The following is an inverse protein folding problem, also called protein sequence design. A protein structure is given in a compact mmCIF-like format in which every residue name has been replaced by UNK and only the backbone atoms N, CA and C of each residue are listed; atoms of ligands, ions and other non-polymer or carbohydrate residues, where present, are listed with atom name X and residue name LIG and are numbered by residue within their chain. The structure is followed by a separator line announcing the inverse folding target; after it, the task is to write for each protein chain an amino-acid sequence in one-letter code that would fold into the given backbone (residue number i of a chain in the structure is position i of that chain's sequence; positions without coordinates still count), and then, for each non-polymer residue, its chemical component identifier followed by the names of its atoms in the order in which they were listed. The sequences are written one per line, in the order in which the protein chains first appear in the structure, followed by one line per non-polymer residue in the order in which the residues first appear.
data_IF_876087966634
#
_entry.id   IF_876087966634
#
_cell.length_a   1.000
_cell.length_b   1.000
_cell.length_c   1.000
_cell.angle_alpha   90.00
_cell.angle_beta   90.00
_cell.angle_gamma   90.00
#
_symmetry.space_group_name_H-M   'P 1'
#
loop_
_entity.id
_entity.type
_entity.pdbx_description
1 polymer ?
#
# COMPACT_ATOMS: atom_id res chain seq x y z
N UNK A 1 12.38 0.42 -20.46
CA UNK A 1 12.25 0.26 -18.82
C UNK A 1 11.49 -0.75 -18.19
N UNK A 2 11.89 -1.26 -17.29
CA UNK A 2 10.60 -2.35 -17.33
C UNK A 2 10.39 -2.30 -15.92
N UNK A 3 8.91 -2.66 -15.40
CA UNK A 3 8.20 -2.29 -13.98
C UNK A 3 9.12 -3.42 -13.12
N UNK A 4 8.70 -2.86 -11.59
CA UNK A 4 9.94 -3.11 -10.92
C UNK A 4 11.00 -3.97 -11.29
N UNK A 5 11.82 -3.40 -11.97
CA UNK A 5 13.36 -3.46 -12.04
C UNK A 5 14.10 -2.40 -11.48
N UNK A 6 14.98 -2.91 -10.68
CA UNK A 6 16.02 -2.13 -10.04
C UNK A 6 17.26 -1.43 -10.64
N UNK A 7 17.31 -0.13 -10.92
CA UNK A 7 18.35 0.32 -11.72
C UNK A 7 19.44 1.24 -10.58
N UNK A 8 20.57 1.50 -10.85
CA UNK A 8 21.70 1.89 -10.68
C UNK A 8 21.98 3.10 -11.08
N UNK A 9 21.93 4.20 -10.17
CA UNK A 9 22.38 5.98 -10.45
C UNK A 9 23.26 5.87 -9.85
N UNK A 10 24.38 6.52 -10.70
CA UNK A 10 26.02 6.75 -10.14
C UNK A 10 26.02 8.14 -10.89
N UNK A 11 27.04 9.07 -10.01
CA UNK A 11 27.49 10.06 -9.82
C UNK A 11 28.89 10.05 -10.01
N UNK A 12 29.74 10.32 -10.83
CA UNK A 12 29.38 11.06 -12.40
C UNK A 12 28.74 9.72 -12.83
N UNK A 13 27.92 10.41 -14.01
CA UNK A 13 27.69 9.17 -14.84
C UNK A 13 28.03 8.62 -15.72
N UNK A 14 28.37 7.02 -15.64
CA UNK A 14 29.25 6.11 -16.47
C UNK A 14 29.09 6.29 -18.01
N UNK A 15 28.11 7.20 -18.54
CA UNK A 15 27.56 6.98 -19.95
C UNK A 15 26.50 6.25 -19.97
N UNK A 16 25.85 6.40 -21.37
CA UNK A 16 25.41 5.37 -21.72
C UNK A 16 25.56 4.55 -22.52
N UNK A 17 26.72 3.90 -22.57
CA UNK A 17 27.17 2.69 -23.06
C UNK A 17 27.67 1.43 -22.27
N UNK A 18 27.59 2.04 -20.41
CA UNK A 18 27.71 1.13 -19.61
C UNK A 18 26.58 0.58 -19.30
N UNK A 19 26.30 -0.60 -19.74
CA UNK A 19 24.85 -1.56 -19.00
C UNK A 19 24.93 -1.64 -17.62
N UNK A 20 25.85 -2.07 -17.48
CA UNK A 20 25.89 -2.24 -15.98
C UNK A 20 26.59 -1.84 -15.06
N UNK A 21 26.69 -1.39 -13.75
CA UNK A 21 27.30 -0.93 -13.02
C UNK A 21 26.88 -1.30 -11.49
N UNK A 22 28.11 -1.69 -10.76
CA UNK A 22 28.03 -2.80 -9.74
C UNK A 22 26.73 -4.16 -9.58
N UNK A 23 26.73 -4.71 -11.15
CA UNK A 23 25.96 -5.76 -11.33
C UNK A 23 24.34 -5.47 -11.74
N UNK A 24 24.27 -4.22 -11.58
CA UNK A 24 22.63 -3.55 -11.88
C UNK A 24 22.21 -2.87 -13.06
N UNK A 25 21.60 -2.51 -13.42
CA UNK A 25 21.06 -1.89 -14.82
C UNK A 25 21.56 -0.54 -14.35
N UNK A 26 22.36 0.19 -15.21
CA UNK A 26 22.53 1.59 -14.93
C UNK A 26 21.44 1.99 -15.97
N UNK A 27 21.45 3.33 -15.01
CA UNK A 27 19.71 3.68 -15.84
C UNK A 27 20.13 4.61 -16.66
N UNK A 28 21.19 5.59 -17.09
CA UNK A 28 21.55 6.06 -18.04
C UNK A 28 21.58 5.45 -19.21
N UNK A 29 22.00 4.37 -19.48
CA UNK A 29 22.25 3.68 -20.24
C UNK A 29 20.68 2.81 -20.73
N UNK A 30 19.86 2.41 -20.00
CA UNK A 30 18.57 2.33 -19.89
C UNK A 30 17.65 3.31 -20.08
N UNK A 31 17.99 4.20 -20.28
CA UNK A 31 17.46 5.63 -20.40
C UNK A 31 18.05 5.83 -22.07
N UNK A 32 19.16 5.37 -22.75
CA UNK A 32 19.70 6.26 -23.91
C UNK A 32 18.63 6.58 -25.14
N UNK A 33 19.32 7.80 -25.24
CA UNK A 33 18.58 7.69 -26.73
C UNK A 33 18.67 6.81 -27.60
N UNK A 34 17.96 6.91 -28.62
CA UNK A 34 18.20 5.99 -29.93
C UNK A 34 19.00 7.02 -31.08
N UNK A 35 19.82 6.26 -31.68
CA UNK A 35 21.26 7.24 -32.69
C UNK A 35 19.77 7.77 -33.75
N UNK A 36 18.68 8.16 -33.13
CA UNK A 36 18.33 9.33 -34.35
C UNK A 36 18.75 10.71 -34.38
N UNK A 37 18.62 11.19 -35.73
CA UNK A 37 19.65 12.48 -36.24
C UNK A 37 19.32 13.36 -35.45
N UNK A 38 17.37 13.58 -34.75
CA UNK A 38 17.05 14.28 -34.24
C UNK A 38 17.43 14.17 -32.76
N UNK A 39 18.25 13.50 -31.93
CA UNK A 39 18.61 13.62 -30.67
C UNK A 39 20.20 13.23 -30.12
N UNK A 40 20.88 13.66 -31.50
CA UNK A 40 22.14 13.49 -31.30
C UNK A 40 23.32 14.61 -30.10
N UNK A 41 22.22 15.93 -30.19
CA UNK A 41 22.88 16.92 -28.91
C UNK A 41 21.40 16.68 -27.65
N UNK A 42 20.29 16.11 -27.65
CA UNK A 42 19.79 15.33 -26.64
C UNK A 42 20.04 15.70 -25.11
N UNK A 43 21.30 15.03 -25.17
CA UNK A 43 21.64 15.30 -23.72
C UNK A 43 21.20 13.72 -23.07
N UNK A 44 21.30 13.23 -22.00
CA UNK A 44 20.88 12.84 -20.63
C UNK A 44 19.54 13.11 -20.30
N UNK A 45 18.69 12.21 -19.50
CA UNK A 45 17.97 12.21 -18.21
C UNK A 45 18.36 12.60 -16.89
N UNK A 46 17.68 12.53 -16.25
CA UNK A 46 18.44 12.91 -14.71
C UNK A 46 17.41 12.05 -13.85
N UNK A 47 17.75 11.37 -13.16
CA UNK A 47 17.29 11.10 -11.51
C UNK A 47 17.84 11.42 -10.06
N UNK A 48 17.75 12.29 -10.15
CA UNK A 48 17.69 13.17 -9.04
C UNK A 48 16.61 13.16 -7.89
N UNK A 49 16.67 12.94 -6.47
CA UNK A 49 15.54 12.92 -5.45
C UNK A 49 14.94 14.09 -5.80
N UNK A 50 13.31 14.27 -6.36
CA UNK A 50 12.22 14.96 -6.19
C UNK A 50 11.88 14.63 -7.46
N UNK A 51 11.89 16.01 -8.48
CA UNK A 51 11.24 16.05 -9.65
C UNK A 51 12.02 16.84 -10.63
N UNK A 52 12.20 15.88 -11.49
CA UNK A 52 13.32 16.03 -12.74
C UNK A 52 12.80 15.87 -13.80
N UNK A 53 12.66 16.71 -14.21
CA UNK A 53 12.25 17.33 -15.56
C UNK A 53 12.97 17.34 -17.05
N UNK A 54 12.78 16.36 -17.56
CA UNK A 54 13.28 16.28 -19.44
C UNK A 54 13.32 17.52 -19.82
N UNK A 55 13.96 18.19 -20.31
CA UNK A 55 13.85 19.74 -21.03
C UNK A 55 12.70 19.54 -22.41
N UNK A 56 12.23 20.96 -21.80
CA UNK A 56 11.68 21.54 -23.13
C UNK A 56 12.21 21.16 -24.05
N UNK A 57 11.42 21.00 -26.10
CA UNK A 57 11.81 21.18 -26.86
C UNK A 57 11.03 21.90 -27.82
N UNK A 58 11.44 21.96 -28.86
CA UNK A 58 10.62 22.72 -30.12
C UNK A 58 10.71 21.81 -31.34
N UNK A 59 9.89 21.47 -31.35
CA UNK A 59 9.39 19.88 -32.25
C UNK A 59 8.82 20.90 -33.75
N UNK A 60 9.05 19.84 -34.56
CA UNK A 60 8.33 20.37 -35.86
C UNK A 60 6.38 20.79 -35.90
N UNK A 61 6.05 20.32 -34.14
CA UNK A 61 4.60 20.73 -34.34
C UNK A 61 4.02 20.89 -32.74
N UNK A 62 5.41 21.78 -32.54
CA UNK A 62 5.23 23.13 -30.88
C UNK A 62 6.16 22.49 -29.86
N UNK A 63 6.18 23.59 -28.74
CA UNK A 63 6.96 23.30 -27.48
C UNK A 63 6.20 22.17 -27.10
N UNK A 64 6.72 21.08 -26.41
CA UNK A 64 6.70 19.79 -26.11
C UNK A 64 7.01 19.81 -24.76
N UNK A 65 7.17 19.04 -23.28
CA UNK A 65 7.69 18.71 -22.15
C UNK A 65 7.72 16.62 -22.64
N UNK A 66 8.57 16.36 -22.80
CA UNK A 66 9.05 14.63 -23.26
C UNK A 66 8.63 14.00 -22.37
N UNK A 67 9.10 14.00 -20.95
CA UNK A 67 8.32 13.54 -19.30
C UNK A 67 9.31 14.12 -18.53
N UNK A 68 8.51 13.27 -16.99
CA UNK A 68 8.92 13.95 -16.00
C UNK A 68 8.90 12.94 -15.23
N UNK A 69 10.17 12.52 -14.53
CA UNK A 69 10.63 12.07 -13.78
C UNK A 69 10.76 12.10 -12.54
N UNK A 70 10.02 11.42 -11.35
CA UNK A 70 9.60 11.69 -9.79
C UNK A 70 10.59 10.59 -9.12
N UNK A 71 11.70 10.39 -8.24
CA UNK A 71 11.57 9.86 -7.42
C UNK A 71 12.30 10.02 -5.90
N UNK A 72 11.06 9.04 -5.38
CA UNK A 72 10.67 9.39 -3.81
C UNK A 72 11.66 8.80 -2.93
N UNK A 73 11.74 8.88 -1.74
CA UNK A 73 12.59 7.94 -1.26
C UNK A 73 11.53 7.47 -0.04
N UNK A 74 10.45 6.78 0.10
CA UNK A 74 9.56 6.25 1.20
C UNK A 74 10.18 5.86 2.71
N UNK A 75 10.90 5.55 2.46
CA UNK A 75 11.75 4.73 3.47
C UNK A 75 12.57 5.26 4.68
N UNK A 76 12.60 6.94 4.31
CA UNK A 76 12.88 7.97 5.32
C UNK A 76 11.42 8.41 5.95
N UNK A 77 10.56 7.99 5.65
CA UNK A 77 9.11 8.30 6.83
C UNK A 77 9.21 7.25 8.07
N UNK A 78 10.21 7.38 8.78
CA UNK A 78 10.62 7.03 10.36
C UNK A 78 10.99 7.58 11.32
N UNK A 79 10.94 9.39 11.32
CA UNK A 79 11.28 9.65 12.90
C UNK A 79 9.98 10.26 12.74
N UNK A 80 9.34 10.12 14.05
CA UNK A 80 8.49 10.48 14.49
C UNK A 80 7.95 11.91 14.76
N UNK A 81 8.30 12.88 13.44
CA UNK A 81 7.54 13.90 13.30
C UNK A 81 7.33 14.30 11.63
N UNK A 82 7.23 13.70 10.88
CA UNK A 82 6.75 14.00 9.72
C UNK A 82 5.80 13.35 9.00
N UNK A 83 4.03 13.80 9.49
CA UNK A 83 3.07 13.40 9.52
C UNK A 83 2.83 13.49 7.57
N UNK A 84 3.52 14.13 6.61
CA UNK A 84 3.67 13.93 4.98
C UNK A 84 4.95 13.14 4.79
N UNK A 85 4.26 11.63 4.62
CA UNK A 85 4.83 10.92 3.18
C UNK A 85 4.70 10.82 1.85
N UNK A 86 5.65 10.36 1.27
CA UNK A 86 4.90 9.62 -0.25
C UNK A 86 4.33 8.41 -0.17
N UNK A 87 3.33 8.40 -0.97
CA UNK A 87 2.28 7.07 -0.84
C UNK A 87 2.51 6.29 -1.60
N UNK A 88 3.36 5.11 -2.42
CA UNK A 88 3.49 4.51 -3.38
C UNK A 88 3.01 3.55 -3.54
N UNK A 89 1.81 3.22 -3.84
CA UNK A 89 0.90 2.22 -4.47
C UNK A 89 0.75 1.50 -5.50
N UNK A 90 1.98 1.03 -5.86
CA UNK A 90 2.08 0.50 -7.99
C UNK A 90 1.32 -0.73 -8.04
N UNK A 91 0.93 -1.06 -7.01
CA UNK A 91 0.21 -2.45 -7.09
C UNK A 91 -1.43 -2.10 -7.46
N UNK A 92 -2.20 -0.98 -6.75
CA UNK A 92 -3.54 -0.68 -7.46
C UNK A 92 -3.23 0.46 -8.27
N UNK A 93 -2.01 0.69 -8.65
CA UNK A 93 -1.86 1.59 -9.61
C UNK A 93 -1.90 3.24 -9.78
N UNK A 94 -1.61 3.69 -8.11
CA UNK A 94 -1.61 5.21 -7.39
C UNK A 94 -0.80 5.25 -6.90
N UNK A 95 0.03 6.45 -6.76
CA UNK A 95 0.87 7.57 -6.49
C UNK A 95 0.37 8.36 -5.69
N UNK A 96 0.49 8.81 -4.03
CA UNK A 96 0.81 10.07 -3.69
C UNK A 96 1.86 10.19 -3.39
N UNK A 97 2.27 12.15 -3.93
CA UNK A 97 3.30 12.40 -4.27
C UNK A 97 3.12 13.78 -3.09
N UNK A 98 4.25 14.31 -2.75
CA UNK A 98 4.32 15.59 -2.05
C UNK A 98 5.15 16.82 -2.71
N UNK A 99 4.68 17.33 -3.48
CA UNK A 99 5.66 18.90 -4.24
C UNK A 99 7.06 18.78 -3.51
N UNK A 100 7.77 19.57 -4.14
CA UNK A 100 9.15 20.30 -4.14
C UNK A 100 9.38 21.53 -3.08
N UNK A 101 8.38 22.60 -2.87
CA UNK A 101 8.43 23.11 -2.41
C UNK A 101 8.81 23.14 -0.46
N UNK A 102 9.29 24.17 -0.10
CA UNK A 102 10.38 23.95 1.28
C UNK A 102 9.53 25.47 2.08
N UNK A 103 9.92 25.14 4.10
CA UNK A 103 9.19 26.44 4.45
C UNK A 103 10.91 27.77 3.98
N UNK A 104 11.89 27.10 3.58
CA UNK A 104 12.94 28.57 2.80
C UNK A 104 12.58 28.63 1.51
N UNK A 105 11.98 28.36 0.51
CA UNK A 105 11.58 28.93 -0.69
C UNK A 105 10.77 29.89 -1.47
N UNK A 106 10.07 30.08 -0.07
CA UNK A 106 8.87 31.10 0.04
C UNK A 106 7.02 30.89 -0.01
N UNK A 107 6.52 31.61 -0.05
CA UNK A 107 5.08 31.71 0.37
C UNK A 107 4.30 30.84 -1.14
N UNK A 108 5.10 30.98 -2.06
CA UNK A 108 4.02 30.69 -3.56
C UNK A 108 4.81 29.36 -3.74
N UNK A 109 3.59 28.07 -3.73
CA UNK A 109 4.35 26.46 -3.98
C UNK A 109 4.69 26.55 -5.71
N UNK A 110 4.20 27.39 -6.62
CA UNK A 110 4.83 27.24 -8.19
C UNK A 110 6.35 27.93 -8.02
N UNK A 111 6.78 28.19 -6.89
CA UNK A 111 8.77 29.09 -7.24
C UNK A 111 9.41 27.91 -7.37
N UNK A 112 9.16 26.39 -7.08
CA UNK A 112 9.95 25.70 -7.22
C UNK A 112 9.73 24.65 -8.57
N UNK A 113 10.76 24.66 -8.95
CA UNK A 113 10.84 24.20 -10.73
C UNK A 113 10.13 22.85 -10.87
N UNK A 114 9.88 21.96 -9.73
CA UNK A 114 9.32 20.77 -9.73
C UNK A 114 7.97 20.90 -9.71
N UNK A 115 7.80 20.99 -9.09
CA UNK A 115 5.74 21.68 -8.14
C UNK A 115 5.21 22.49 -10.09
N UNK A 116 6.05 23.61 -10.75
CA UNK A 116 5.62 24.05 -11.63
C UNK A 116 5.57 23.36 -12.79
N UNK A 117 6.41 22.32 -12.64
CA UNK A 117 6.27 21.15 -13.87
C UNK A 117 4.92 20.49 -14.19
N UNK A 118 4.98 19.52 -12.87
CA UNK A 118 4.08 18.76 -12.58
C UNK A 118 2.68 19.47 -12.97
N UNK A 119 2.12 20.79 -12.09
CA UNK A 119 1.19 21.48 -12.21
C UNK A 119 1.01 22.52 -13.42
N UNK A 120 2.19 22.50 -14.77
CA UNK A 120 1.85 23.08 -15.99
C UNK A 120 1.15 21.36 -17.04
N UNK A 121 1.46 20.03 -16.30
CA UNK A 121 0.72 19.49 -17.06
C UNK A 121 -0.16 18.91 -16.34
N UNK A 122 -0.69 18.84 -15.39
CA UNK A 122 -2.14 18.50 -14.72
C UNK A 122 -3.42 19.14 -15.64
N UNK A 123 -3.63 20.40 -16.25
CA UNK A 123 -4.57 20.64 -16.80
C UNK A 123 -4.48 19.72 -18.41
N UNK A 124 -3.64 19.24 -19.31
CA UNK A 124 -3.40 18.36 -20.12
C UNK A 124 -3.88 17.32 -19.92
N UNK A 125 -3.62 16.39 -18.57
CA UNK A 125 -4.08 15.59 -17.64
C UNK A 125 -5.28 15.06 -17.58
N UNK A 126 -6.17 16.76 -16.73
CA UNK A 126 -7.54 16.75 -17.31
C UNK A 126 -8.03 16.63 -18.13
N UNK A 127 -7.91 17.25 -19.45
CA UNK A 127 -8.72 17.64 -20.21
C UNK A 127 -9.46 16.65 -21.04
N UNK A 128 -10.62 17.51 -21.62
CA UNK A 128 -11.60 16.69 -22.33
C UNK A 128 -11.44 16.69 -23.38
N UNK A 129 -10.14 17.51 -24.15
CA UNK A 129 -9.51 16.97 -25.70
C UNK A 129 -8.62 16.12 -25.79
N UNK A 130 -8.56 15.06 -26.96
CA UNK A 130 -7.49 14.82 -27.51
C UNK A 130 -6.57 15.72 -27.74
N UNK A 131 -6.53 16.25 -28.27
CA UNK A 131 -5.42 17.71 -28.64
C UNK A 131 -4.10 18.20 -27.60
N UNK A 132 -4.87 18.09 -26.54
CA UNK A 132 -4.40 18.81 -25.02
C UNK A 132 -3.98 17.57 -24.55
N UNK A 133 -4.33 16.69 -23.80
CA UNK A 133 -4.00 15.14 -24.13
C UNK A 133 -2.52 14.29 -24.70
N UNK A 134 -2.43 14.78 -25.83
CA UNK A 134 -1.66 14.67 -26.41
C UNK A 134 -0.33 15.09 -26.45
N UNK A 135 -0.78 16.42 -26.17
CA UNK A 135 0.30 17.53 -25.71
C UNK A 135 1.15 16.91 -24.20
N UNK A 136 0.32 16.32 -23.45
CA UNK A 136 1.15 15.63 -21.62
C UNK A 136 1.66 15.18 -21.86
N UNK A 137 2.90 15.50 -20.80
CA UNK A 137 3.95 14.45 -20.61
C UNK A 137 3.51 13.72 -19.59
N UNK A 138 4.42 12.34 -19.87
CA UNK A 138 4.28 11.10 -18.79
C UNK A 138 4.76 11.73 -17.53
N UNK A 139 4.31 11.14 -16.67
CA UNK A 139 5.24 10.95 -15.24
C UNK A 139 6.05 9.74 -15.25
N UNK A 140 7.27 9.57 -14.84
CA UNK A 140 7.58 8.41 -14.72
C UNK A 140 8.19 7.98 -12.86
N UNK A 141 7.85 7.09 -12.53
CA UNK A 141 8.11 7.29 -10.83
C UNK A 141 9.05 5.99 -10.55
N UNK A 142 10.11 6.49 -9.79
CA UNK A 142 10.65 5.76 -9.04
C UNK A 142 10.83 5.86 -7.22
N UNK A 143 10.90 4.60 -7.14
CA UNK A 143 11.46 4.23 -5.71
C UNK A 143 12.97 4.25 -5.23
N UNK A 144 13.43 5.01 -4.18
CA UNK A 144 14.47 4.56 -3.90
C UNK A 144 14.32 3.40 -3.03
N UNK A 145 15.35 2.48 -3.40
CA UNK A 145 15.60 0.99 -2.18
C UNK A 145 16.73 0.91 -1.52
N UNK A 146 17.24 0.61 -0.27
CA UNK A 146 18.29 0.28 0.27
C UNK A 146 18.50 -1.07 0.06
N UNK A 147 19.70 -1.52 -1.01
CA UNK A 147 20.14 -2.43 -1.54
C UNK A 147 21.68 -3.15 -0.76
N UNK A 148 21.99 -4.26 -0.47
CA UNK A 148 23.08 -4.87 -0.41
C UNK A 148 23.69 -3.72 0.74
N UNK A 149 23.04 -2.80 1.83
CA UNK A 149 23.95 -1.75 2.85
C UNK A 149 23.88 -0.92 2.27
N UNK A 150 23.51 -0.62 0.72
CA UNK A 150 23.82 0.84 0.49
C UNK A 150 22.20 1.67 0.26
N UNK A 151 22.42 2.22 1.20
CA UNK A 151 20.78 3.67 1.29
C UNK A 151 20.88 4.54 -0.08
N UNK A 152 21.76 4.42 -0.81
CA UNK A 152 21.67 5.56 -2.05
C UNK A 152 22.35 4.64 -3.63
N UNK A 153 21.52 5.27 -4.61
CA UNK A 153 21.66 5.30 -5.73
C UNK A 153 21.09 4.01 -6.44
N UNK A 154 20.34 3.41 -5.77
CA UNK A 154 19.61 2.19 -6.47
C UNK A 154 17.65 2.78 -6.52
N UNK A 155 17.27 2.63 -7.75
CA UNK A 155 16.04 3.57 -7.87
C UNK A 155 15.35 2.19 -8.45
N UNK A 156 13.94 2.08 -7.62
CA UNK A 156 13.02 0.64 -8.43
C UNK A 156 11.95 1.32 -9.55
N UNK A 157 11.91 0.99 -10.97
CA UNK A 157 10.99 1.81 -11.79
C UNK A 157 9.38 1.38 -11.46
N UNK A 158 8.50 2.37 -11.06
CA UNK A 158 7.31 1.86 -10.12
C UNK A 158 5.83 2.05 -11.10
N UNK A 159 6.24 2.91 -12.37
CA UNK A 159 5.39 2.59 -13.16
C UNK A 159 5.58 4.17 -13.54
N UNK A 160 4.21 4.51 -15.00
CA UNK A 160 4.43 6.02 -15.13
C UNK A 160 3.06 6.27 -15.34
N UNK A 161 2.47 7.36 -15.58
CA UNK A 161 1.18 8.06 -14.93
C UNK A 161 0.64 9.07 -15.52
N UNK A 162 -0.55 9.58 -15.07
CA UNK A 162 -0.78 11.16 -15.29
C UNK A 162 -1.30 11.42 -13.53
N UNK A 163 -1.55 13.08 -14.05
CA UNK A 163 -2.17 14.04 -12.31
C UNK A 163 -3.65 13.86 -12.18
N UNK A 164 -4.20 12.84 -11.92
CA UNK A 164 -5.39 13.20 -11.53
C UNK A 164 -6.08 14.24 -10.61
N UNK A 165 -5.14 14.02 -9.64
CA UNK A 165 -5.81 15.45 -8.12
C UNK A 165 -4.28 16.12 -8.55
N UNK A 166 -4.55 17.37 -8.06
CA UNK A 166 -3.65 18.57 -7.43
C UNK A 166 -4.34 18.98 -6.58
N UNK A 167 -3.85 19.17 -5.00
CA UNK A 167 -4.51 20.04 -3.91
C UNK A 167 -3.25 21.37 -3.41
N UNK A 168 -3.61 22.12 -2.56
CA UNK A 168 -2.90 22.55 -1.87
C UNK A 168 -2.88 21.82 -0.33
N UNK A 169 -1.86 21.46 0.23
CA UNK A 169 -1.67 21.32 1.79
C UNK A 169 -0.56 22.44 2.14
N UNK A 170 -1.12 22.54 3.77
CA UNK A 170 0.07 23.33 4.27
C UNK A 170 0.04 21.82 5.39
N UNK A 171 1.88 22.64 4.98
CA UNK A 171 2.99 21.70 6.05
C UNK A 171 3.95 22.29 6.81
N UNK A 172 4.22 21.48 8.36
CA UNK A 172 5.30 22.01 8.91
C UNK A 172 6.50 21.64 8.79
N UNK A 173 7.72 22.09 8.68
CA UNK A 173 9.54 21.81 8.85
C UNK A 173 9.66 21.06 10.20
N UNK A 174 10.78 20.73 10.10
CA UNK A 174 10.82 20.66 11.41
C UNK A 174 11.68 21.82 12.27
N UNK A 175 11.53 23.05 11.76
CA UNK A 175 11.85 24.30 12.90
C UNK A 175 10.28 24.83 13.58
N UNK A 176 8.82 24.39 13.27
CA UNK A 176 7.95 24.19 13.06
C UNK A 176 7.41 25.73 12.65
N UNK A 177 8.19 25.59 11.15
CA UNK A 177 7.75 27.10 9.92
C UNK A 177 6.68 26.64 9.41
N UNK A 178 5.45 27.37 8.98
CA UNK A 178 4.34 26.80 8.25
C UNK A 178 4.43 27.22 6.83
N UNK A 179 3.91 25.86 5.82
CA UNK A 179 4.74 26.58 4.28
C UNK A 179 3.41 25.91 3.56
N UNK A 180 3.00 26.37 2.73
CA UNK A 180 2.42 25.61 1.66
C UNK A 180 2.84 24.82 0.65
N UNK A 181 2.20 23.60 0.19
CA UNK A 181 3.22 22.65 -1.28
C UNK A 181 1.87 21.74 -1.61
N UNK A 182 2.47 21.67 -2.85
CA UNK A 182 1.21 20.48 -3.85
C UNK A 182 1.07 19.61 -2.95
N UNK A 183 0.31 18.26 -3.04
CA UNK A 183 -0.01 17.13 -3.29
C UNK A 183 -0.75 16.78 -4.25
N UNK A 184 -0.12 15.54 -4.94
CA UNK A 184 -0.30 15.30 -6.54
C UNK A 184 -0.81 13.55 -6.03
N UNK A 185 -2.18 13.29 -6.01
CA UNK A 185 -2.60 11.80 -6.42
C UNK A 185 -2.48 11.85 -8.19
N UNK A 186 -2.13 10.66 -8.37
CA UNK A 186 -1.75 10.29 -9.58
C UNK A 186 -1.64 8.78 -9.95
N UNK A 187 -2.64 8.37 -11.20
CA UNK A 187 -2.78 7.20 -11.61
C UNK A 187 -1.95 6.69 -12.50
N UNK A 188 -0.97 5.45 -12.06
CA UNK A 188 -0.15 4.55 -12.62
C UNK A 188 -0.78 4.01 -14.20
N UNK A 189 -0.41 3.67 -15.14
CA UNK A 189 -1.32 3.41 -16.25
C UNK A 189 -0.11 1.85 -16.57
N UNK A 190 -1.23 1.04 -17.19
CA UNK A 190 -0.85 -0.26 -16.76
C UNK A 190 -0.08 -0.75 -18.05
N UNK A 191 1.09 -1.33 -18.31
CA UNK A 191 2.17 -2.18 -18.88
C UNK A 191 1.98 -3.30 -19.94
N UNK A 192 0.63 -3.89 -19.23
CA UNK A 192 0.62 -5.73 -19.24
C UNK A 192 0.78 -5.56 -20.85
N UNK A 193 0.13 -4.95 -21.68
CA UNK A 193 0.84 -5.02 -23.29
C UNK A 193 2.01 -5.16 -23.41
N UNK A 194 2.99 -4.83 -23.34
CA UNK A 194 4.14 -4.05 -23.51
C UNK A 194 4.85 -5.07 -22.59
N UNK A 195 4.27 -6.01 -22.20
CA UNK A 195 5.28 -7.19 -20.97
C UNK A 195 5.78 -6.51 -20.39
N UNK A 196 5.09 -5.41 -19.60
CA UNK A 196 5.66 -4.97 -18.04
C UNK A 196 6.82 -3.94 -18.20
N UNK A 197 7.29 -3.26 -19.89
CA UNK A 197 8.35 -2.53 -20.44
C UNK A 197 7.55 -1.34 -20.92
N UNK A 198 8.02 -0.51 -20.49
CA UNK A 198 8.23 1.35 -21.06
C UNK A 198 8.89 1.15 -22.35
N UNK A 199 8.29 1.29 -23.58
CA UNK A 199 9.01 1.35 -24.48
C UNK A 199 9.75 3.15 -24.65
N UNK A 200 11.22 2.83 -24.25
CA UNK A 200 12.05 3.95 -23.86
C UNK A 200 12.20 4.89 -25.09
N UNK A 201 11.55 4.34 -26.39
CA UNK A 201 12.20 4.96 -27.91
C UNK A 201 10.21 6.14 -28.09
N UNK A 202 9.50 5.68 -27.28
CA UNK A 202 8.20 6.36 -26.92
C UNK A 202 8.98 8.07 -26.45
N UNK A 203 9.27 7.68 -25.74
CA UNK A 203 10.42 8.88 -24.63
C UNK A 203 11.30 9.78 -25.32
N UNK A 204 12.07 9.14 -26.04
CA UNK A 204 13.41 9.05 -27.34
C UNK A 204 12.20 10.21 -28.36
N UNK A 205 11.15 9.74 -28.87
CA UNK A 205 9.91 10.12 -29.65
C UNK A 205 9.84 11.43 -29.31
N UNK A 206 9.19 11.81 -28.53
CA UNK A 206 8.75 12.67 -27.68
C UNK A 206 9.84 13.40 -27.28
N UNK A 207 11.21 13.59 -27.43
CA UNK A 207 12.52 14.15 -27.68
C UNK A 207 13.09 14.97 -28.38
N UNK A 208 12.77 13.60 -30.18
CA UNK A 208 13.28 14.51 -31.31
C UNK A 208 12.03 15.83 -31.91
N UNK A 209 13.03 16.67 -32.18
CA UNK A 209 12.66 17.87 -32.44
C UNK A 209 11.80 17.63 -33.69
N UNK A 210 12.23 16.27 -34.69
CA UNK A 210 11.63 16.30 -36.09
C UNK A 210 10.74 15.18 -35.93
N UNK A 211 10.27 14.61 -35.23
CA UNK A 211 8.96 13.68 -35.25
C UNK A 211 7.66 14.54 -34.43
N UNK A 212 6.25 14.08 -34.79
CA UNK A 212 5.07 14.84 -34.43
C UNK A 212 4.62 14.15 -32.82
N UNK A 213 3.62 14.66 -32.82
CA UNK A 213 3.01 13.89 -31.16
C UNK A 213 2.59 13.01 -31.59
N UNK A 214 2.36 12.94 -32.89
CA UNK A 214 1.41 11.38 -33.24
C UNK A 214 2.15 10.69 -33.82
N UNK A 215 3.35 10.76 -34.09
CA UNK A 215 4.38 9.76 -34.69
C UNK A 215 5.11 9.17 -32.98
N UNK A 216 4.89 10.31 -32.05
CA UNK A 216 5.36 9.57 -30.62
C UNK A 216 4.33 8.83 -30.16
N UNK A 217 3.28 9.03 -30.47
CA UNK A 217 1.74 8.33 -29.87
C UNK A 217 1.79 6.94 -30.00
N UNK A 218 2.35 6.31 -31.28
CA UNK A 218 2.05 5.26 -32.11
C UNK A 218 3.24 4.53 -31.00
N UNK A 219 4.69 4.83 -30.49
CA UNK A 219 5.66 4.72 -29.69
C UNK A 219 5.16 3.94 -28.27
N UNK A 220 3.75 4.75 -28.09
CA UNK A 220 3.71 5.13 -26.59
C UNK A 220 2.86 3.89 -26.25
N UNK A 221 2.58 3.21 -24.76
CA UNK A 221 1.92 2.24 -24.43
C UNK A 221 0.71 1.96 -24.79
N UNK A 222 -0.08 1.05 -25.34
CA UNK A 222 -1.58 0.84 -25.36
C UNK A 222 -2.36 1.51 -24.17
N UNK A 223 -2.02 1.22 -22.75
CA UNK A 223 -2.82 2.20 -22.37
C UNK A 223 -2.86 3.38 -22.39
N UNK A 224 -1.29 4.44 -22.31
CA UNK A 224 -1.86 6.22 -22.93
C UNK A 224 -2.44 5.99 -23.97
N UNK A 225 -2.04 5.18 -25.13
CA UNK A 225 -2.99 5.48 -26.35
C UNK A 225 -4.05 5.61 -25.79
N UNK A 226 -4.54 4.58 -25.45
CA UNK A 226 -5.94 4.78 -25.08
C UNK A 226 -6.31 5.70 -24.17
N UNK A 227 -5.73 6.10 -23.26
CA UNK A 227 -5.90 7.74 -22.63
C UNK A 227 -5.74 8.75 -23.26
N UNK A 228 -5.07 8.91 -24.30
CA UNK A 228 -5.34 10.08 -24.79
C UNK A 228 -6.29 9.98 -25.94
N UNK A 229 -6.45 8.86 -26.34
CA UNK A 229 -7.77 9.08 -27.15
C UNK A 229 -9.27 9.24 -26.51
N UNK A 230 -9.29 8.29 -25.08
CA UNK A 230 -10.56 8.22 -24.57
C UNK A 230 -10.44 9.62 -22.92
N UNK A 231 -9.43 10.10 -22.43
CA UNK A 231 -9.41 10.32 -21.71
C UNK A 231 -9.71 10.32 -20.32
N UNK A 232 -10.60 10.63 -19.33
CA UNK A 232 -11.11 10.28 -18.14
C UNK A 232 -11.45 8.69 -18.08
N UNK A 233 -12.27 8.83 -19.24
CA UNK A 233 -12.87 7.28 -19.19
C UNK A 233 -12.42 6.01 -19.29
N UNK A 234 -11.38 6.39 -19.50
CA UNK A 234 -10.32 5.08 -19.53
C UNK A 234 -9.40 5.05 -18.79
N UNK A 235 -8.96 6.15 -17.73
CA UNK A 235 -8.05 5.80 -16.53
C UNK A 235 -8.23 4.21 -15.30
N UNK A 236 -9.29 4.35 -15.33
CA UNK A 236 -9.57 2.88 -14.32
C UNK A 236 -9.61 1.72 -14.71
N UNK A 237 -9.89 1.85 -16.43
CA UNK A 237 -9.64 0.53 -17.58
C UNK A 237 -8.21 -0.05 -17.89
N UNK A 238 -7.72 1.21 -17.81
CA UNK A 238 -6.15 1.16 -18.23
C UNK A 238 -4.76 1.05 -16.82
N UNK A 239 -5.40 1.52 -16.08
CA UNK A 239 -5.05 1.29 -14.21
C UNK A 239 -4.42 0.55 -14.68
N UNK A 240 -2.59 0.36 -13.92
CA UNK A 240 -1.54 -0.60 -13.44
C UNK A 240 -2.75 -1.13 -12.44
N UNK A 241 -2.67 -2.57 -12.48
CA UNK A 241 -3.18 -3.13 -11.02
C UNK A 241 -2.24 -5.06 -11.54
N UNK A 242 -1.07 -4.54 -10.16
CA UNK A 242 -0.12 -5.67 -9.99
C UNK A 242 -1.00 -6.67 -9.08
N UNK A 243 -1.32 -7.71 -9.32
CA UNK A 243 -1.63 -8.78 -7.93
C UNK A 243 -0.19 -9.49 -7.77
N UNK A 244 0.47 -8.87 -6.83
CA UNK A 244 1.53 -9.61 -5.78
C UNK A 244 0.85 -10.18 -5.17
N UNK A 245 1.62 -11.26 -4.68
CA UNK A 245 1.67 -12.18 -3.45
C UNK A 245 2.39 -11.51 -2.25
N UNK A 246 1.78 -10.91 -1.47
CA UNK A 246 2.51 -9.81 -0.65
C UNK A 246 1.94 -11.04 0.49
N UNK A 247 2.82 -11.85 1.23
CA UNK A 247 2.99 -12.56 2.14
C UNK A 247 4.11 -11.76 2.90
N UNK A 248 2.99 -11.02 4.70
CA UNK A 248 3.73 -11.26 5.53
C UNK A 248 4.80 -11.98 6.22
N UNK A 249 5.75 -11.74 6.27
CA UNK A 249 7.06 -12.80 6.43
C UNK A 249 6.40 -13.12 8.09
N UNK A 250 7.01 -13.68 8.78
CA UNK A 250 7.25 -14.37 9.93
C UNK A 250 7.72 -13.67 11.06
N UNK A 251 8.70 -12.30 10.78
CA UNK A 251 8.94 -11.41 11.65
C UNK A 251 8.10 -10.08 11.95
N UNK A 252 7.26 -9.89 10.33
CA UNK A 252 6.84 -8.70 10.02
C UNK A 252 5.04 -9.15 11.01
N UNK A 253 5.18 -10.34 11.25
CA UNK A 253 4.20 -10.80 11.86
C UNK A 253 4.16 -11.18 13.30
N UNK A 254 5.10 -10.52 13.76
CA UNK A 254 5.15 -10.32 15.25
C UNK A 254 5.56 -8.75 15.85
N UNK A 255 4.98 -8.68 17.30
CA UNK A 255 5.67 -7.38 18.00
C UNK A 255 7.21 -7.02 17.36
N UNK A 256 7.55 -5.89 17.32
CA UNK A 256 9.32 -5.99 17.76
C UNK A 256 9.45 -6.17 19.07
N UNK A 257 10.62 -6.52 19.42
CA UNK A 257 10.74 -7.42 20.90
C UNK A 257 11.11 -5.34 21.15
N UNK A 258 10.77 -5.88 22.58
CA UNK A 258 10.70 -4.95 24.02
C UNK A 258 9.71 -3.46 23.38
N UNK A 259 8.93 -3.81 22.68
CA UNK A 259 7.66 -2.97 22.39
C UNK A 259 6.64 -3.23 23.61
N UNK A 260 5.72 -2.40 24.05
CA UNK A 260 4.93 -2.30 24.92
C UNK A 260 3.61 -3.74 24.17
N UNK A 261 3.77 -3.78 22.59
CA UNK A 261 2.97 -4.80 22.26
C UNK A 261 3.78 -6.45 22.34
N UNK A 262 5.00 -6.15 22.61
CA UNK A 262 5.82 -7.56 22.29
C UNK A 262 5.47 -7.85 23.95
N UNK A 263 5.49 -7.28 25.49
CA UNK A 263 5.31 -7.14 26.48
C UNK A 263 4.08 -8.08 26.68
N UNK A 264 3.09 -6.64 25.92
CA UNK A 264 1.49 -7.51 25.61
C UNK A 264 1.12 -8.91 25.64
N UNK A 265 1.51 -8.87 24.73
CA UNK A 265 1.24 -10.56 23.77
C UNK A 265 2.00 -11.69 25.02
N UNK A 266 3.26 -11.61 25.61
CA UNK A 266 3.75 -12.06 26.13
C UNK A 266 3.01 -12.64 27.91
N UNK A 267 2.14 -11.12 27.96
CA UNK A 267 1.18 -11.25 29.12
C UNK A 267 -0.17 -12.11 28.61
N UNK A 268 -0.46 -12.21 27.79
CA UNK A 268 -1.80 -12.66 27.19
C UNK A 268 -1.05 -14.14 26.58
N UNK A 269 -0.05 -14.88 26.41
CA UNK A 269 0.19 -16.40 25.96
C UNK A 269 0.13 -16.85 28.14
N UNK A 270 0.81 -16.05 28.36
CA UNK A 270 1.59 -16.73 29.73
C UNK A 270 -0.15 -16.70 30.79
N UNK A 271 -0.99 -15.81 30.27
CA UNK A 271 -2.82 -15.71 31.02
C UNK A 271 -2.85 -16.93 30.73
N UNK A 272 -3.94 -17.01 29.20
CA UNK A 272 -4.37 -18.20 28.83
C UNK A 272 -3.78 -19.58 28.60
N UNK A 273 -2.36 -19.27 28.46
CA UNK A 273 -1.98 -21.18 28.92
C UNK A 273 -1.98 -21.78 30.30
N UNK A 274 -2.28 -20.54 31.37
CA UNK A 274 -2.16 -21.06 32.77
C UNK A 274 -3.26 -21.08 33.48
N UNK A 275 -4.30 -20.33 32.95
CA UNK A 275 -5.45 -20.25 33.62
C UNK A 275 -6.28 -21.39 33.84
N UNK A 276 -6.28 -22.14 35.24
CA UNK A 276 -6.93 -23.62 35.47
C UNK A 276 -5.73 -24.31 36.50
N UNK A 277 -6.48 -25.45 36.75
CA UNK A 277 -5.21 -26.43 37.63
C UNK A 277 -4.66 -27.50 36.89
N UNK A 278 -4.87 -27.18 35.26
CA UNK A 278 -4.21 -28.04 34.66
C UNK A 278 -3.47 -27.06 33.37
N UNK A 279 -2.54 -27.04 32.82
CA UNK A 279 -2.10 -26.64 31.29
C UNK A 279 -2.70 -26.82 30.39
N UNK A 280 -3.32 -25.14 29.76
CA UNK A 280 -4.21 -25.42 28.32
C UNK A 280 -5.45 -25.37 28.36
N UNK A 281 -6.04 -25.34 29.74
CA UNK A 281 -7.68 -25.13 30.24
C UNK A 281 -8.02 -23.48 29.82
N UNK A 282 -6.99 -22.37 30.32
CA UNK A 282 -7.19 -21.11 29.54
C UNK A 282 -7.38 -21.08 28.13
N UNK A 283 -7.00 -21.66 27.36
CA UNK A 283 -6.70 -21.61 25.53
C UNK A 283 -7.95 -21.54 24.90
N UNK A 284 -9.28 -21.92 25.79
CA UNK A 284 -10.66 -21.35 25.28
C UNK A 284 -11.38 -20.28 25.66
N UNK A 285 -10.40 -19.53 27.17
CA UNK A 285 -11.12 -18.33 27.58
C UNK A 285 -10.35 -16.96 26.33
N UNK A 286 -9.58 -18.02 25.81
CA UNK A 286 -8.81 -16.74 25.11
C UNK A 286 -10.25 -15.89 23.51
N UNK A 287 -10.79 -16.91 23.63
CA UNK A 287 -11.87 -16.86 22.49
C UNK A 287 -12.67 -15.33 23.24
N UNK A 288 -12.29 -14.91 24.45
CA UNK A 288 -13.31 -13.90 24.35
C UNK A 288 -12.14 -13.01 24.16
N UNK A 289 -11.10 -12.96 24.45
CA UNK A 289 -10.14 -11.68 24.17
C UNK A 289 -10.27 -11.40 22.64
N UNK A 290 -9.92 -12.74 22.16
CA UNK A 290 -10.01 -12.33 20.20
C UNK A 290 -11.30 -11.54 19.71
N UNK A 291 -12.60 -12.39 20.79
CA UNK A 291 -13.92 -11.18 19.79
C UNK A 291 -13.42 -9.49 20.07
N UNK A 292 -12.47 -9.13 21.35
CA UNK A 292 -12.88 -7.95 21.42
C UNK A 292 -11.18 -7.45 20.58
N UNK A 293 -10.61 -8.38 20.47
CA UNK A 293 -9.49 -7.64 19.64
C UNK A 293 -9.76 -7.26 17.83
N UNK A 294 -10.77 -8.62 17.59
CA UNK A 294 -11.43 -8.29 16.09
C UNK A 294 -12.28 -7.39 16.28
N UNK A 295 -12.91 -6.87 17.71
CA UNK A 295 -13.97 -5.61 17.32
C UNK A 295 -13.10 -4.06 17.41
N UNK A 296 -11.75 -4.17 17.80
CA UNK A 296 -10.23 -3.03 17.80
C UNK A 296 -10.53 -2.81 16.32
N UNK A 297 -10.24 -3.47 15.73
CA UNK A 297 -9.73 -3.87 14.05
C UNK A 297 -10.80 -3.38 12.98
N UNK A 298 -12.14 -4.14 13.68
CA UNK A 298 -13.25 -3.71 12.56
C UNK A 298 -13.99 -2.50 12.51
N UNK A 299 -14.00 -1.83 14.02
CA UNK A 299 -14.49 -0.48 14.58
C UNK A 299 -13.79 0.61 13.59
N UNK A 300 -12.63 0.54 13.17
CA UNK A 300 -11.84 1.74 12.58
C UNK A 300 -12.77 1.63 10.90
N UNK A 301 -13.16 0.59 10.77
CA UNK A 301 -13.48 0.22 8.71
C UNK A 301 -15.32 0.58 9.06
N UNK A 302 -16.76 0.33 10.32
CA UNK A 302 -17.59 0.11 10.11
C UNK A 302 -18.56 0.11 12.22
N UNK A 303 -19.84 0.03 12.39
CA UNK A 303 -20.16 0.03 13.13
C UNK A 303 -19.99 -1.54 13.43
N UNK A 304 -18.74 -1.90 14.80
CA UNK A 304 -18.96 -3.29 15.21
C UNK A 304 -19.85 -3.77 16.40
N UNK A 305 -20.58 -4.43 16.28
CA UNK A 305 -21.45 -5.05 17.33
C UNK A 305 -21.20 -6.35 17.81
N UNK A 306 -20.65 -6.39 19.22
CA UNK A 306 -20.31 -7.56 19.60
C UNK A 306 -21.34 -8.53 19.74
N UNK A 307 -21.12 -10.12 19.84
CA UNK A 307 -21.87 -11.35 19.90
C UNK A 307 -22.20 -11.78 20.94
N UNK A 308 -21.95 -13.02 20.27
CA UNK A 308 -21.17 -13.93 21.96
C UNK A 308 -20.04 -15.08 21.58
N UNK A 309 -19.84 -15.53 22.49
CA UNK A 309 -18.76 -16.75 22.68
C UNK A 309 -19.78 -17.82 22.58
N UNK A 310 -19.06 -18.60 21.25
CA UNK A 310 -19.81 -20.30 21.03
C UNK A 310 -19.64 -21.28 22.26
N UNK A 311 -20.69 -22.10 22.77
CA UNK A 311 -20.43 -23.22 23.29
C UNK A 311 -19.71 -24.12 22.56
N UNK A 312 -18.94 -25.08 23.07
CA UNK A 312 -17.89 -26.31 22.53
C UNK A 312 -19.03 -27.16 21.88
N UNK A 313 -19.99 -27.15 22.91
CA UNK A 313 -21.62 -28.67 21.94
C UNK A 313 -21.46 -28.47 20.40
N UNK A 314 -20.73 -28.75 19.39
CA UNK A 314 -21.16 -29.13 17.90
C UNK A 314 -20.72 -28.20 17.20
N UNK A 315 -19.90 -26.68 17.87
CA UNK A 315 -19.37 -25.62 16.96
C UNK A 315 -18.77 -25.65 15.98
N UNK A 316 -18.35 -26.90 15.31
CA UNK A 316 -17.75 -27.02 14.05
C UNK A 316 -16.71 -26.21 13.95
N UNK A 317 -16.19 -26.10 14.71
CA UNK A 317 -14.95 -24.62 15.02
C UNK A 317 -14.76 -23.19 14.59
N UNK A 318 -16.13 -22.97 15.34
CA UNK A 318 -16.35 -21.81 15.35
C UNK A 318 -16.14 -21.05 16.56
N UNK A 319 -15.14 -19.94 17.28
CA UNK A 319 -15.02 -19.89 18.27
C UNK A 319 -16.21 -18.40 19.21
N UNK A 320 -16.50 -17.76 18.31
CA UNK A 320 -16.74 -16.68 18.66
C UNK A 320 -18.09 -15.74 17.46
N UNK A 321 -18.48 -15.15 17.56
CA UNK A 321 -19.66 -14.53 16.66
C UNK A 321 -19.94 -13.32 16.74
N UNK A 322 -20.13 -11.83 15.94
CA UNK A 322 -20.26 -10.76 15.94
C UNK A 322 -20.75 -9.85 14.46
N UNK A 323 -21.38 -8.99 15.04
CA UNK A 323 -21.92 -8.34 13.44
C UNK A 323 -21.01 -7.09 13.12
N UNK A 324 -20.53 -6.34 11.86
CA UNK A 324 -20.05 -5.47 11.39
C UNK A 324 -21.54 -4.61 10.33
N UNK A 325 -21.40 -3.51 10.87
CA UNK A 325 -22.36 -2.68 10.32
C UNK A 325 -22.07 -1.92 9.17
N UNK A 326 -21.69 -1.95 7.71
CA UNK A 326 -21.27 -1.03 6.49
C UNK A 326 -22.40 0.18 6.04
N UNK A 327 -21.99 1.34 6.30
CA UNK A 327 -22.66 1.92 5.73
C UNK A 327 -23.29 3.44 6.68
N UNK A 328 -24.36 3.99 6.46
CA UNK A 328 -24.88 4.79 7.39
C UNK A 328 -26.24 4.62 7.21
N UNK A 329 -27.32 4.86 8.40
CA UNK A 329 -29.28 4.91 8.35
C UNK A 329 -29.17 3.14 7.93
N UNK A 330 -30.54 3.31 7.85
CA UNK A 330 -31.89 2.15 7.70
C UNK A 330 -30.90 1.23 6.69
N UNK A 331 -29.95 1.72 5.60
CA UNK A 331 -29.67 0.87 4.69
C UNK A 331 -28.56 0.55 5.09
N UNK A 332 -28.03 0.17 5.88
CA UNK A 332 -26.51 -0.28 6.52
C UNK A 332 -26.59 -1.88 5.86
N UNK A 333 -25.61 -2.52 5.40
CA UNK A 333 -25.43 -3.50 5.27
C UNK A 333 -24.45 -4.30 6.51
N UNK A 334 -25.64 -5.33 6.98
CA UNK A 334 -25.24 -5.92 8.18
C UNK A 334 -24.55 -7.33 8.09
N UNK A 335 -23.15 -7.17 8.17
CA UNK A 335 -22.64 -8.29 7.87
C UNK A 335 -22.28 -9.66 9.36
N UNK A 336 -22.57 -10.72 8.86
CA UNK A 336 -22.16 -11.81 10.35
C UNK A 336 -20.76 -11.81 9.77
N UNK A 337 -20.16 -11.95 11.36
CA UNK A 337 -18.35 -12.17 11.58
C UNK A 337 -18.42 -13.24 12.24
N UNK A 338 -17.83 -14.43 11.71
CA UNK A 338 -17.93 -15.66 12.39
C UNK A 338 -16.49 -15.71 12.76
N UNK A 339 -15.86 -15.78 14.04
CA UNK A 339 -14.26 -15.79 14.60
C UNK A 339 -13.66 -17.45 15.38
N UNK A 340 -12.04 -17.30 14.98
CA UNK A 340 -11.68 -18.42 15.41
C UNK A 340 -10.55 -17.75 16.12
N UNK A 341 -10.37 -18.19 17.53
CA UNK A 341 -9.31 -18.08 18.30
C UNK A 341 -8.33 -19.23 18.33
N UNK A 342 -6.66 -18.93 18.05
CA UNK A 342 -5.94 -19.72 18.49
C UNK A 342 -4.70 -19.61 19.62
N UNK A 343 -4.54 -19.61 20.33
CA UNK A 343 -4.09 -19.08 21.56
C UNK A 343 -3.22 -20.18 21.74
N UNK A 344 -1.56 -20.08 21.12
CA UNK A 344 -0.32 -20.80 20.53
C UNK A 344 1.15 -19.92 21.73
N UNK A 345 1.70 -20.95 21.91
CA UNK A 345 2.92 -20.89 22.76
C UNK A 345 3.86 -20.28 21.80
N UNK A 346 5.06 -19.63 22.12
CA UNK A 346 5.92 -19.10 21.85
C UNK A 346 6.74 -20.21 21.05
N UNK A 347 6.79 -20.08 19.52
CA UNK A 347 7.85 -21.22 18.78
C UNK A 347 6.78 -22.35 18.15
N UNK A 348 5.47 -22.06 18.21
CA UNK A 348 4.53 -23.40 18.05
C UNK A 348 4.21 -22.95 16.63
N UNK A 349 4.09 -24.69 16.27
CA UNK A 349 3.46 -24.66 14.57
C UNK A 349 2.97 -23.17 14.05
N UNK A 350 2.93 -22.62 12.62
CA UNK A 350 2.42 -21.54 12.26
C UNK A 350 0.86 -22.06 12.08
N UNK A 351 -0.19 -21.20 11.57
CA UNK A 351 -1.41 -21.55 11.63
C UNK A 351 -1.02 -21.94 9.86
N UNK A 352 -2.30 -22.77 9.64
CA UNK A 352 -1.62 -23.39 8.41
C UNK A 352 -2.79 -23.43 7.44
N UNK A 353 -3.00 -23.28 6.09
CA UNK A 353 -4.44 -23.29 4.94
C UNK A 353 -5.30 -24.03 5.69
N UNK A 354 -5.21 -25.05 5.91
CA UNK A 354 -5.87 -26.02 6.73
C UNK A 354 -6.90 -25.60 7.70
N UNK A 355 -6.48 -24.73 8.84
CA UNK A 355 -6.84 -23.94 10.13
C UNK A 355 -7.72 -22.87 9.30
N UNK A 356 -7.38 -22.06 8.30
CA UNK A 356 -7.97 -20.79 8.30
C UNK A 356 -9.35 -21.38 6.87
N UNK A 357 -9.02 -22.50 6.12
CA UNK A 357 -10.34 -22.87 5.24
C UNK A 357 -11.16 -23.63 5.80
N UNK A 358 -11.00 -24.12 7.26
CA UNK A 358 -11.85 -24.29 8.12
C UNK A 358 -12.85 -23.64 8.74
N UNK A 359 -12.54 -22.50 8.74
CA UNK A 359 -13.00 -21.07 9.21
C UNK A 359 -13.94 -20.20 8.22
N UNK A 360 -13.18 -20.45 6.90
CA UNK A 360 -13.99 -20.41 5.67
C UNK A 360 -15.43 -20.97 5.28
N UNK A 361 -14.44 -22.18 5.53
CA UNK A 361 -16.20 -23.54 5.03
C UNK A 361 -17.37 -23.70 5.91
N UNK A 362 -17.44 -22.32 6.82
CA UNK A 362 -18.66 -22.06 7.50
C UNK A 362 -19.12 -20.92 6.77
N UNK A 363 -18.61 -19.82 6.29
CA UNK A 363 -19.05 -18.77 5.86
C UNK A 363 -20.24 -19.06 5.16
N UNK A 364 -21.33 -18.81 5.17
CA UNK A 364 -22.84 -18.11 4.08
C UNK A 364 -22.60 -17.31 3.57
N UNK A 365 -23.08 -16.89 2.08
CA UNK A 365 -23.27 -15.70 1.45
C UNK A 365 -23.46 -14.50 2.71
N UNK A 366 -22.71 -13.75 2.20
CA UNK A 366 -22.70 -12.60 2.13
C UNK A 366 -21.70 -12.58 3.73
N UNK A 367 -21.17 -13.73 4.77
CA UNK A 367 -20.47 -13.95 5.89
C UNK A 367 -19.09 -13.51 5.49
N UNK A 368 -18.47 -13.21 6.74
CA UNK A 368 -16.98 -12.63 6.62
C UNK A 368 -16.81 -13.65 8.20
N UNK A 369 -14.94 -13.80 8.13
CA UNK A 369 -14.12 -14.97 9.06
C UNK A 369 -13.27 -13.79 9.37
N UNK A 370 -13.32 -14.11 10.60
CA UNK A 370 -11.71 -13.52 11.71
C UNK A 370 -11.04 -14.74 12.23
N UNK A 371 -9.59 -14.73 11.90
CA UNK A 371 -8.97 -15.38 12.60
C UNK A 371 -7.97 -14.66 13.39
N UNK A 372 -7.64 -15.23 14.70
CA UNK A 372 -6.80 -14.68 15.43
C UNK A 372 -6.25 -15.72 16.09
N UNK A 373 -4.63 -15.65 16.25
CA UNK A 373 -3.48 -16.01 17.16
C UNK A 373 -2.55 -15.25 17.50
N UNK A 374 -2.18 -15.95 18.40
CA UNK A 374 -1.19 -15.42 18.82
C UNK A 374 0.29 -16.22 18.73
N UNK A 375 -0.01 -16.48 17.41
CA UNK A 375 1.46 -17.30 16.85
C UNK A 375 1.22 -16.26 14.94
N UNK A 376 1.59 -17.10 14.28
CA UNK A 376 1.93 -16.05 12.74
C UNK A 376 1.07 -17.60 11.90
N UNK A 377 0.89 -16.61 10.31
CA UNK A 377 0.31 -17.76 9.30
C UNK A 377 1.35 -18.14 8.56
N UNK A 378 1.35 -19.15 8.25
CA UNK A 378 2.49 -19.72 7.07
C UNK A 378 2.60 -18.79 5.63
N UNK A 379 3.59 -18.63 4.85
CA UNK A 379 3.40 -17.82 3.70
C UNK A 379 2.26 -18.98 2.45
N UNK A 380 2.18 -20.16 2.98
CA UNK A 380 1.30 -20.93 1.82
C UNK A 380 -0.20 -20.69 2.24
N UNK A 381 -0.75 -20.41 3.41
CA UNK A 381 -1.36 -20.15 3.94
C UNK A 381 -1.66 -19.00 3.21
N UNK A 382 -1.05 -17.71 3.66
CA UNK A 382 -1.45 -16.39 3.25
C UNK A 382 -1.96 -16.81 1.76
N UNK A 383 -1.01 -17.43 0.99
CA UNK A 383 -1.45 -18.08 -0.73
C UNK A 383 -2.27 -18.75 -0.78
N UNK A 384 -3.09 -19.37 -0.11
CA UNK A 384 -4.23 -20.09 -0.35
C UNK A 384 -5.17 -18.96 0.10
N UNK A 385 -5.44 -17.74 0.82
CA UNK A 385 -6.42 -17.26 1.18
C UNK A 385 -6.52 -16.13 0.57
N UNK A 386 -5.31 -15.73 -0.48
CA UNK A 386 -5.42 -14.73 -1.68
C UNK A 386 -5.75 -15.56 -2.72
N UNK A 387 -5.12 -16.58 -3.42
CA UNK A 387 -5.46 -17.35 -4.54
C UNK A 387 -7.12 -18.06 -3.89
N UNK A 388 -7.72 -17.96 -3.24
CA UNK A 388 -8.96 -18.55 -3.11
C UNK A 388 -9.90 -17.93 -2.64
N UNK A 389 -9.63 -16.20 -2.55
CA UNK A 389 -10.16 -15.08 -2.08
C UNK A 389 -10.62 -15.21 -0.70
N UNK A 390 -10.03 -15.76 0.08
CA UNK A 390 -11.40 -16.24 1.51
C UNK A 390 -11.39 -15.02 1.72
N UNK A 391 -12.94 -14.36 2.56
CA UNK A 391 -13.28 -13.40 2.77
C UNK A 391 -12.82 -13.57 4.16
N UNK A 392 -11.74 -13.66 4.67
CA UNK A 392 -11.20 -14.18 5.76
C UNK A 392 -10.30 -12.71 7.11
N UNK A 393 -10.79 -11.88 7.77
CA UNK A 393 -9.27 -11.26 8.49
C UNK A 393 -8.79 -11.94 8.74
N UNK A 394 -7.33 -12.06 8.73
CA UNK A 394 -6.29 -12.38 9.63
C UNK A 394 -5.42 -11.82 10.31
N UNK A 395 -5.52 -11.79 11.97
CA UNK A 395 -4.79 -11.20 13.09
C UNK A 395 -3.90 -12.19 13.65
N UNK A 396 -2.71 -11.93 13.33
CA UNK A 396 -1.38 -12.74 14.09
C UNK A 396 -0.76 -11.88 15.14
N UNK A 397 0.39 -12.49 16.17
CA UNK A 397 0.81 -12.36 17.27
C UNK A 397 0.95 -10.60 17.42
N UNK A 398 1.37 -10.22 16.38
CA UNK A 398 1.51 -8.52 16.30
C UNK A 398 0.55 -7.83 16.57
N UNK A 399 -0.80 -8.14 15.52
CA UNK A 399 -2.31 -7.47 16.16
C UNK A 399 -2.84 -7.90 17.41
N UNK A 400 -2.74 -9.08 17.98
CA UNK A 400 -2.47 -9.59 19.10
C UNK A 400 -2.34 -8.53 20.42
N UNK A 401 -1.17 -8.19 19.90
CA UNK A 401 -0.18 -7.14 21.27
C UNK A 401 -0.67 -5.76 20.80
N UNK A 402 -0.58 -5.14 19.64
CA UNK A 402 -0.85 -3.93 19.26
C UNK A 402 -2.44 -3.56 19.79
N UNK A 403 -3.53 -4.83 19.53
CA UNK A 403 -5.18 -4.56 19.97
C UNK A 403 -5.16 -4.57 21.64
N UNK A 404 -4.56 -5.14 22.19
CA UNK A 404 -4.48 -5.63 23.89
C UNK A 404 -4.27 -3.76 24.39
N UNK A 405 -3.04 -3.19 23.64
CA UNK A 405 -2.42 -2.53 23.78
C UNK A 405 -3.20 -1.32 24.19
N UNK A 406 -3.95 -0.97 22.28
CA UNK A 406 -4.93 -0.16 22.48
C UNK A 406 -6.14 -0.17 23.52
N UNK A 407 -6.54 -1.26 23.63
CA UNK A 407 -8.07 -1.18 24.13
C UNK A 407 -7.56 -1.23 26.03
N UNK A 408 -6.28 -1.79 26.58
CA UNK A 408 -6.20 -1.33 27.81
C UNK A 408 -6.16 0.30 28.13
N UNK A 409 -5.36 0.39 27.27
CA UNK A 409 -5.41 2.49 27.41
C UNK A 409 -6.74 2.89 26.95
N UNK A 410 -7.43 2.70 25.81
CA UNK A 410 -8.73 3.06 25.85
C UNK A 410 -9.61 3.00 27.14
N UNK A 411 -9.49 2.09 28.01
CA UNK A 411 -10.64 1.54 29.42
C UNK A 411 -9.46 2.27 30.53
N UNK A 412 -8.57 2.72 30.01
CA UNK A 412 -7.95 2.87 31.37
C UNK A 412 -6.79 2.31 32.34
N UNK A 413 -7.12 0.64 31.66
CA UNK A 413 -6.55 -0.36 32.55
C UNK A 413 -5.10 -0.64 32.08
N UNK A 414 -4.43 -1.49 33.10
CA UNK A 414 -3.23 -1.95 32.88
C UNK A 414 -3.54 -2.84 32.04
N UNK A 415 -2.61 -3.55 31.21
CA UNK A 415 -2.86 -5.21 29.98
C UNK A 415 -3.26 -6.01 30.70
N UNK A 416 -2.93 -6.27 32.29
CA UNK A 416 -3.02 -7.25 32.75
C UNK A 416 -4.35 -7.44 33.69
N UNK A 417 -4.60 -6.08 34.03
CA UNK A 417 -5.95 -5.43 34.62
C UNK A 417 -7.36 -6.14 33.35
N UNK A 418 -7.02 -5.78 32.09
CA UNK A 418 -8.13 -5.54 31.19
C UNK A 418 -8.08 -7.20 30.69
N UNK A 419 -7.05 -7.54 30.69
CA UNK A 419 -7.11 -9.48 30.33
C UNK A 419 -8.06 -9.68 31.54
N UNK A 420 -8.01 -9.84 32.99
CA UNK A 420 -9.08 -10.30 33.88
C UNK A 420 -10.31 -9.64 33.20
N UNK A 421 -10.19 -8.21 33.15
CA UNK A 421 -11.85 -7.46 33.15
C UNK A 421 -12.81 -8.53 31.82
N UNK A 422 -11.76 -9.06 30.61
CA UNK A 422 -12.59 -9.57 29.61
C UNK A 422 -12.51 -10.91 29.83
N UNK A 423 -11.96 -11.51 31.11
CA UNK A 423 -11.76 -13.21 31.36
C UNK A 423 -13.24 -13.69 32.32
N UNK A 424 -13.13 -12.17 32.77
CA UNK A 424 -14.16 -12.19 34.29
C UNK A 424 -15.69 -12.68 33.49
N UNK A 425 -16.02 -11.30 32.38
CA UNK A 425 -17.37 -11.70 31.65
C UNK A 425 -17.46 -12.81 30.51
N UNK A 426 -16.41 -14.01 30.21
CA UNK A 426 -16.34 -15.08 29.45
C UNK A 426 -17.61 -15.42 29.14
N UNK A 427 -18.30 -16.48 30.38
CA UNK A 427 -19.12 -17.33 31.21
C UNK A 427 -20.57 -16.79 30.92
N UNK A 428 -20.49 -15.42 31.00
CA UNK A 428 -21.73 -14.62 30.96
C UNK A 428 -21.85 -14.66 29.08
N UNK A 429 -21.21 -14.27 27.99
CA UNK A 429 -20.97 -14.15 26.90
C UNK A 429 -21.29 -15.50 26.11
N UNK A 430 -21.09 -16.93 27.06
CA UNK A 430 -21.58 -17.78 26.29
C UNK A 430 -22.98 -17.95 25.69
N UNK A 431 -23.18 -18.45 24.18
CA UNK A 431 -24.35 -18.90 23.96
C UNK A 431 -24.51 -20.03 23.30
N UNK A 432 -25.63 -20.62 22.79
CA UNK A 432 -25.89 -21.55 21.69
C UNK A 432 -26.70 -20.85 20.48
N UNK A 433 -27.08 -19.87 20.03
CA UNK A 433 -27.41 -19.10 19.18
C UNK A 433 -27.01 -19.35 18.00
N UNK A 434 -27.58 -19.52 16.69
CA UNK A 434 -27.41 -19.47 15.68
C UNK A 434 -26.40 -18.16 15.17
N UNK A 435 -25.85 -18.18 14.66
CA UNK A 435 -24.88 -16.67 13.76
C UNK A 435 -25.55 -16.26 13.61
N UNK A 436 -26.46 -16.61 12.34
CA UNK A 436 -27.57 -15.73 11.60
C UNK A 436 -28.22 -14.47 12.79
N UNK A 437 -28.48 -14.89 13.87
CA UNK A 437 -29.10 -14.30 14.90
C UNK A 437 -29.06 -12.94 15.15
N UNK A 438 -27.54 -13.00 14.98
CA UNK A 438 -26.81 -11.75 15.33
C UNK A 438 -27.37 -10.42 14.56
N UNK A 439 -27.56 -11.13 13.18
CA UNK A 439 -28.34 -9.72 12.54
C UNK A 439 -29.56 -8.77 12.89
N UNK A 440 -30.19 -9.59 13.91
CA UNK A 440 -31.59 -8.59 14.91
C UNK A 440 -30.74 -8.28 16.12
N UNK A 441 -29.86 -8.60 16.28
CA UNK A 441 -29.38 -7.63 18.00
C UNK A 441 -29.24 -5.99 17.64
#
# INVERSE_FOLDING_TARGET
MKLFELYRYSKPSPGPDVEFVEGYRNIFNATRWPDWPGLVDAGRVQLDHGIDSVTRIKAIDGQRRPAILIASKPHQAGSDWTPWHDELNPEVGHVRYYGDNKATLGPNPLDPPGNRSVMAEFPLHRSATRAERLRAAPLLFFESLVHEGKAKGFWRFIGFGIVERAQLTTQVDRQNRWFVNYVFDCALLGLEPESLTLPWEWIAARRDPTKTLEESLRLAPASWQAWVDQGERAVDRVRQRVSRFQSVSQGNQRPEPGTPADDALSVVVAHYKRLGPYQGVGEHRFEGLASEIVGSYLRDSGQYHPGWITKRAGDGGIDFVSRLDLGVGSGSLKLVVLGQAKCVSPGAAPASGLDLARTVSRLDRGWVGAFVTTGFFSEQAQREVQADRFPLLMLSARHVGEAVVKESALRGESVPSYIQSVDADYDVRLSSRAPIEVLGD
#
